data_IF_529836588412
#
_entry.id   IF_529836588412
#
_cell.length_a   1.000
_cell.length_b   1.000
_cell.length_c   1.000
_cell.angle_alpha   90.00
_cell.angle_beta   90.00
_cell.angle_gamma   90.00
#
_symmetry.space_group_name_H-M   'P 1'
#
loop_
_entity.id
_entity.type
_entity.pdbx_description
1 polymer ?
#
# COMPACT_ATOMS: atom_id res chain seq x y z
N UNK A 1 -22.13 25.80 -7.34
CA UNK A 1 -21.47 23.91 -6.92
C UNK A 1 -20.29 24.33 -5.76
N UNK A 2 -20.05 25.43 -5.16
CA UNK A 2 -19.00 25.49 -4.17
C UNK A 2 -19.93 25.33 -2.98
N UNK A 3 -21.09 26.32 -3.05
CA UNK A 3 -21.75 26.72 -1.25
C UNK A 3 -22.46 24.83 -0.89
N UNK A 4 -22.84 23.74 -1.15
CA UNK A 4 -23.17 22.38 -0.59
C UNK A 4 -22.18 21.67 -0.40
N UNK A 5 -20.87 22.17 -0.42
CA UNK A 5 -19.87 21.14 0.39
C UNK A 5 -19.75 21.52 1.79
N UNK A 6 -20.00 23.22 2.06
CA UNK A 6 -20.55 23.95 3.37
C UNK A 6 -21.27 23.27 4.11
N UNK A 7 -22.27 22.60 3.62
CA UNK A 7 -23.83 22.49 4.04
C UNK A 7 -23.59 21.29 4.98
N UNK A 8 -22.68 20.27 4.38
CA UNK A 8 -23.03 18.95 4.73
C UNK A 8 -22.20 18.83 5.88
N UNK A 9 -21.11 19.62 6.32
CA UNK A 9 -20.23 20.00 7.39
C UNK A 9 -20.76 20.37 9.10
N UNK A 10 -21.97 21.19 8.58
CA UNK A 10 -22.98 21.91 9.42
C UNK A 10 -23.77 20.92 11.11
N UNK A 11 -23.75 19.46 10.54
CA UNK A 11 -24.63 18.84 11.17
C UNK A 11 -24.25 17.39 11.68
N UNK A 12 -22.89 17.43 11.89
CA UNK A 12 -22.09 16.67 12.86
C UNK A 12 -21.07 17.76 14.24
N UNK A 13 -21.58 17.70 15.30
CA UNK A 13 -21.11 18.39 15.82
C UNK A 13 -19.53 18.70 16.51
N UNK A 14 -18.77 18.35 15.93
CA UNK A 14 -17.44 17.78 15.81
C UNK A 14 -16.05 18.79 14.26
N UNK A 15 -16.21 19.40 14.30
CA UNK A 15 -15.04 19.78 13.08
C UNK A 15 -14.19 18.93 12.76
N UNK A 16 -14.11 18.11 12.01
CA UNK A 16 -13.25 16.93 11.35
C UNK A 16 -11.84 18.02 10.67
N UNK A 17 -10.78 18.17 11.84
CA UNK A 17 -9.88 18.99 11.67
C UNK A 17 -9.17 18.63 10.42
N UNK A 18 -8.70 17.03 10.66
CA UNK A 18 -8.00 16.55 9.83
C UNK A 18 -7.77 16.40 8.43
N UNK A 19 -9.67 16.94 8.15
CA UNK A 19 -9.83 17.05 7.23
C UNK A 19 -9.76 18.33 6.29
N UNK A 20 -10.36 19.25 7.19
CA UNK A 20 -10.31 20.57 7.24
C UNK A 20 -8.53 21.33 6.74
N UNK A 21 -7.84 21.06 7.60
CA UNK A 21 -6.58 20.96 7.37
C UNK A 21 -5.64 20.19 5.86
N UNK A 22 -6.37 19.12 5.71
CA UNK A 22 -5.94 18.55 3.93
C UNK A 22 -6.59 19.66 3.23
N UNK A 23 -8.15 19.50 3.06
CA UNK A 23 -8.77 20.55 2.27
C UNK A 23 -7.91 22.00 1.72
N UNK A 24 -7.53 22.63 3.11
CA UNK A 24 -6.73 23.87 3.02
C UNK A 24 -5.31 24.05 2.47
N UNK A 25 -4.76 22.97 2.30
CA UNK A 25 -3.90 22.31 1.13
C UNK A 25 -3.85 22.39 -0.44
N UNK A 26 -5.27 22.01 -0.64
CA UNK A 26 -5.33 21.88 -2.23
C UNK A 26 -5.08 23.15 -3.05
N UNK A 27 -3.76 22.38 -4.29
CA UNK A 27 -2.94 22.73 -5.24
C UNK A 27 -3.59 22.30 -6.37
N UNK A 28 -4.68 23.29 -7.33
CA UNK A 28 -5.57 22.77 -8.74
C UNK A 28 -4.88 22.92 -9.41
N UNK A 29 -3.44 23.63 -9.59
CA UNK A 29 -2.09 23.39 -10.70
C UNK A 29 -1.46 21.91 -10.82
N UNK A 30 -1.38 21.32 -9.19
CA UNK A 30 -0.97 19.88 -9.47
C UNK A 30 -2.08 18.74 -10.03
N UNK A 31 -3.16 19.04 -10.02
CA UNK A 31 -4.66 17.99 -10.00
C UNK A 31 -4.10 17.36 -11.39
N UNK A 32 -3.82 17.73 -12.26
CA UNK A 32 -3.62 16.89 -13.63
C UNK A 32 -2.91 16.13 -13.86
N UNK A 33 -1.26 16.82 -13.16
CA UNK A 33 -0.20 16.33 -12.96
C UNK A 33 -0.19 14.74 -12.33
N UNK A 34 -0.74 14.87 -11.14
CA UNK A 34 -1.62 13.62 -10.24
C UNK A 34 -2.70 12.92 -10.84
N UNK A 35 -3.28 13.29 -11.25
CA UNK A 35 -4.42 12.56 -12.27
C UNK A 35 -3.66 11.46 -12.93
N UNK A 36 -2.41 12.08 -14.14
CA UNK A 36 -2.01 11.49 -14.69
C UNK A 36 -0.73 10.71 -14.52
N UNK A 37 -0.41 10.85 -13.15
CA UNK A 37 1.01 9.78 -13.09
C UNK A 37 0.19 8.81 -12.18
N UNK A 38 -0.97 8.72 -11.60
CA UNK A 38 -1.80 7.67 -10.86
C UNK A 38 -3.13 7.59 -11.97
N UNK A 39 -3.24 7.06 -12.93
CA UNK A 39 -3.99 6.74 -14.24
C UNK A 39 -5.14 6.60 -13.83
N UNK A 40 -6.00 8.11 -13.84
CA UNK A 40 -7.23 7.96 -13.44
C UNK A 40 -8.33 7.82 -14.56
N UNK A 41 -7.74 7.76 -16.18
CA UNK A 41 -8.55 7.98 -17.22
C UNK A 41 -9.15 6.51 -17.31
N UNK A 42 -9.89 6.47 -18.14
CA UNK A 42 -10.98 5.67 -18.97
C UNK A 42 -10.09 4.43 -18.99
N UNK A 43 -10.59 3.55 -17.33
CA UNK A 43 -9.99 1.56 -18.02
C UNK A 43 -8.49 1.47 -17.70
N UNK A 44 -8.38 2.50 -17.00
CA UNK A 44 -6.91 2.58 -15.95
C UNK A 44 -7.24 2.23 -14.86
N UNK A 45 -5.81 1.68 -13.91
CA UNK A 45 -6.22 1.46 -12.65
C UNK A 45 -6.76 2.15 -11.42
N UNK A 46 -6.69 3.17 -12.13
CA UNK A 46 -7.05 4.81 -10.83
C UNK A 46 -8.09 5.14 -11.36
N UNK A 47 -9.19 4.77 -12.54
CA UNK A 47 -10.31 5.22 -12.70
C UNK A 47 -11.26 5.57 -11.60
N UNK A 48 -11.67 7.14 -12.12
CA UNK A 48 -12.47 7.75 -10.96
C UNK A 48 -12.01 8.26 -9.47
N UNK A 49 -11.08 7.90 -9.45
CA UNK A 49 -10.12 8.64 -8.65
C UNK A 49 -10.32 9.97 -9.02
N UNK A 50 -10.31 11.48 -7.74
CA UNK A 50 -10.26 12.42 -7.46
C UNK A 50 -9.04 13.26 -7.30
N UNK A 51 -7.94 14.01 -7.08
CA UNK A 51 -7.17 14.39 -6.50
C UNK A 51 -7.27 15.75 -6.00
N UNK A 52 -6.90 16.03 -5.13
CA UNK A 52 -6.53 17.79 -4.58
C UNK A 52 -5.58 18.52 -4.84
N UNK A 53 -4.45 18.21 -5.59
CA UNK A 53 -3.47 18.36 -6.18
C UNK A 53 -1.87 18.11 -4.84
N UNK A 54 -2.55 17.81 -3.34
CA UNK A 54 -1.70 17.33 -2.95
C UNK A 54 -0.55 16.34 -2.96
N UNK A 55 1.18 16.75 -3.13
CA UNK A 55 2.05 15.77 -2.84
C UNK A 55 1.82 15.28 -1.16
N UNK A 56 2.51 14.22 -1.20
CA UNK A 56 2.55 13.09 -0.44
C UNK A 56 3.67 13.75 0.97
N UNK A 57 4.63 14.73 1.01
CA UNK A 57 5.26 15.73 1.91
C UNK A 57 4.57 16.46 3.17
N UNK A 58 3.34 17.12 2.14
CA UNK A 58 2.73 18.11 2.36
C UNK A 58 1.35 17.30 3.37
N UNK A 59 1.08 16.22 2.82
CA UNK A 59 -0.17 15.51 3.70
C UNK A 59 0.34 14.69 4.94
N UNK A 60 1.88 14.34 4.71
CA UNK A 60 2.30 13.84 6.09
C UNK A 60 2.77 15.26 7.08
N UNK A 61 2.66 16.33 6.67
CA UNK A 61 3.31 16.95 7.70
C UNK A 61 1.72 17.83 8.24
N UNK A 62 0.77 17.68 8.15
CA UNK A 62 -0.74 17.99 8.15
C UNK A 62 -1.06 16.78 9.39
N UNK A 63 -0.51 15.67 8.39
CA UNK A 63 -0.99 14.49 9.74
C UNK A 63 -0.39 14.31 10.85
N UNK A 64 1.15 14.59 11.35
CA UNK A 64 1.88 15.08 12.33
C UNK A 64 1.29 16.11 13.39
N UNK A 65 0.67 16.72 12.75
CA UNK A 65 0.07 17.83 13.37
C UNK A 65 -1.49 17.67 13.84
N UNK A 66 -2.12 16.43 13.03
CA UNK A 66 -3.72 16.35 13.46
C UNK A 66 -3.91 14.59 14.50
N UNK A 67 -2.65 14.08 13.90
CA UNK A 67 -2.89 12.83 14.57
C UNK A 67 -3.53 12.43 16.18
N UNK A 68 -2.79 12.75 16.97
CA UNK A 68 -3.28 13.14 18.53
C UNK A 68 -4.54 13.04 18.81
N UNK A 69 -5.32 14.47 17.66
CA UNK A 69 -6.60 14.64 18.01
C UNK A 69 -7.58 14.10 17.18
N UNK A 70 -7.09 13.28 15.98
CA UNK A 70 -8.04 12.30 14.90
C UNK A 70 -8.70 11.28 15.97
N UNK A 71 -10.20 11.01 16.13
CA UNK A 71 -11.00 10.06 16.23
C UNK A 71 -11.08 9.16 15.20
N UNK A 72 -11.58 7.76 15.76
CA UNK A 72 -12.11 7.12 14.32
C UNK A 72 -13.07 7.34 13.38
N UNK A 73 -13.64 8.03 13.88
CA UNK A 73 -14.63 9.01 13.18
C UNK A 73 -14.81 9.84 12.32
N UNK A 74 -13.37 10.50 12.86
CA UNK A 74 -13.07 11.28 11.73
C UNK A 74 -12.13 10.88 10.80
N UNK A 75 -11.56 9.43 10.55
CA UNK A 75 -10.61 8.48 10.00
C UNK A 75 -11.85 7.75 9.15
N UNK A 76 -13.08 7.60 9.88
CA UNK A 76 -13.89 6.69 8.69
C UNK A 76 -14.79 8.04 7.59
N UNK A 77 -14.78 9.17 8.03
CA UNK A 77 -14.89 10.15 7.09
C UNK A 77 -13.89 10.38 5.86
N UNK A 78 -12.47 10.64 6.52
CA UNK A 78 -11.68 10.84 5.71
C UNK A 78 -11.58 9.82 4.77
N UNK A 79 -11.44 8.64 5.29
CA UNK A 79 -10.94 7.19 4.54
C UNK A 79 -12.19 6.79 3.23
N UNK A 80 -13.42 7.40 3.44
CA UNK A 80 -14.76 7.25 2.67
C UNK A 80 -14.51 8.12 1.50
N UNK A 81 -13.61 9.14 1.80
CA UNK A 81 -13.65 10.57 0.73
C UNK A 81 -13.62 9.87 -0.90
N UNK A 82 -14.04 10.49 -1.72
CA UNK A 82 -13.81 10.31 -3.13
C UNK A 82 -12.04 11.17 -3.46
N UNK A 83 -11.38 11.91 -2.46
CA UNK A 83 -10.38 12.39 -2.72
C UNK A 83 -9.01 11.57 -2.13
N UNK A 84 -8.52 11.39 -2.98
CA UNK A 84 -7.44 10.27 -2.92
C UNK A 84 -6.59 10.64 -1.64
N UNK A 85 -6.09 12.13 -1.63
CA UNK A 85 -4.81 12.41 -0.68
C UNK A 85 -5.61 12.79 0.81
N UNK A 86 -7.47 12.20 0.70
CA UNK A 86 -8.11 12.29 1.94
C UNK A 86 -7.92 11.09 2.85
N UNK A 87 -8.28 10.35 2.07
CA UNK A 87 -7.99 8.79 1.93
C UNK A 87 -6.48 8.25 2.69
N UNK A 88 -5.11 9.28 1.65
CA UNK A 88 -4.35 8.64 2.42
C UNK A 88 -4.30 9.78 3.72
N UNK A 89 -4.13 10.65 4.08
CA UNK A 89 -4.22 11.49 5.61
C UNK A 89 -4.93 10.44 6.25
N UNK A 90 -5.80 9.89 6.01
CA UNK A 90 -6.71 9.30 6.93
C UNK A 90 -5.27 7.52 6.95
N UNK A 91 -5.10 7.10 6.38
CA UNK A 91 -4.08 5.67 6.21
C UNK A 91 -3.01 6.58 7.33
N UNK A 92 -2.69 7.36 6.78
CA UNK A 92 -1.27 7.70 7.25
C UNK A 92 -0.94 8.18 9.07
N UNK A 93 -2.76 8.93 9.46
CA UNK A 93 -3.28 9.35 10.20
C UNK A 93 -3.27 7.79 11.16
N UNK A 94 -3.97 6.73 10.36
CA UNK A 94 -3.83 5.25 11.60
C UNK A 94 -2.59 4.46 11.70
N UNK A 95 -1.69 4.80 10.67
CA UNK A 95 -0.52 4.17 11.15
C UNK A 95 0.21 5.39 12.16
N UNK A 96 -0.20 6.35 12.40
CA UNK A 96 0.86 7.14 13.64
C UNK A 96 0.11 6.55 14.97
N UNK A 97 -1.22 6.54 14.54
CA UNK A 97 -1.93 5.89 16.01
C UNK A 97 -1.20 4.47 16.12
N UNK A 98 -1.09 3.97 15.40
CA UNK A 98 -1.22 2.60 15.44
C UNK A 98 0.35 2.39 15.93
N UNK A 99 1.12 3.14 15.66
CA UNK A 99 3.25 3.24 15.55
C UNK A 99 3.05 3.61 17.47
N UNK A 100 1.95 4.61 17.70
CA UNK A 100 2.44 5.41 19.66
C UNK A 100 1.68 4.53 20.31
N UNK A 101 0.39 3.58 20.03
CA UNK A 101 -0.06 2.46 20.70
C UNK A 101 1.02 1.94 21.69
N UNK A 102 1.94 1.14 21.33
CA UNK A 102 2.92 0.65 21.38
C UNK A 102 2.49 -0.75 22.35
N UNK A 103 2.07 -0.13 23.56
CA UNK A 103 1.68 -1.62 24.70
C UNK A 103 0.57 -1.65 24.58
N UNK A 104 -0.72 -1.17 23.85
CA UNK A 104 -2.06 -0.98 23.77
C UNK A 104 -2.16 -1.75 22.86
N UNK A 105 -2.34 -3.21 22.80
CA UNK A 105 -2.92 -4.07 22.09
C UNK A 105 -4.06 -4.14 21.71
N UNK A 106 -5.23 -3.96 22.84
CA UNK A 106 -6.47 -3.50 21.93
C UNK A 106 -6.50 -2.37 20.78
N UNK A 107 -6.27 -1.09 21.07
CA UNK A 107 -6.04 -0.34 20.36
C UNK A 107 -5.32 -0.17 18.74
N UNK A 108 -4.09 -1.13 19.11
CA UNK A 108 -3.19 -1.47 17.82
C UNK A 108 -4.26 -2.44 16.76
N UNK A 109 -5.27 -3.66 17.85
CA UNK A 109 -6.21 -4.38 16.98
C UNK A 109 -7.05 -3.48 16.82
N UNK A 110 -7.77 -2.47 17.08
CA UNK A 110 -8.49 -1.51 16.29
C UNK A 110 -7.92 -1.20 15.49
N UNK A 111 -6.94 -0.33 15.42
CA UNK A 111 -6.13 0.05 14.15
C UNK A 111 -6.39 -1.12 12.86
N UNK A 112 -6.06 -2.12 13.11
CA UNK A 112 -5.63 -3.35 12.13
C UNK A 112 -7.25 -3.42 11.93
N UNK A 113 -8.02 -3.70 12.36
CA UNK A 113 -9.97 -3.86 11.87
C UNK A 113 -9.97 -2.79 11.30
N UNK A 114 -9.59 -1.66 11.51
CA UNK A 114 -10.54 -0.76 10.68
C UNK A 114 -9.61 -0.72 9.61
N UNK A 115 -8.79 -1.22 9.20
CA UNK A 115 -7.78 -1.05 7.96
C UNK A 115 -8.83 -2.35 6.95
N UNK A 116 -8.76 -3.31 7.79
CA UNK A 116 -9.03 -4.36 7.45
C UNK A 116 -10.14 -4.03 6.66
N UNK A 117 -11.61 -3.26 7.40
CA UNK A 117 -12.94 -2.98 6.67
C UNK A 117 -13.08 -2.30 5.99
N UNK A 118 -11.88 -1.22 5.90
CA UNK A 118 -11.91 -0.22 4.53
C UNK A 118 -10.92 -0.36 3.37
N UNK A 119 -9.89 -1.81 3.24
CA UNK A 119 -9.44 -2.01 2.10
C UNK A 119 -9.72 -1.53 0.64
N UNK A 120 -11.35 -1.33 0.21
CA UNK A 120 -12.12 -1.00 -0.96
C UNK A 120 -11.92 0.42 -0.90
N UNK A 121 -11.08 1.11 -0.26
CA UNK A 121 -10.96 2.79 -0.19
C UNK A 121 -9.09 2.94 -0.38
N UNK A 122 -8.71 1.23 -0.14
CA UNK A 122 -7.35 1.44 -0.33
C UNK A 122 -7.00 1.07 -1.68
N UNK A 123 -7.67 1.52 -2.36
CA UNK A 123 -7.42 1.77 -3.81
C UNK A 123 -6.25 1.84 -4.82
N UNK A 124 -5.09 2.43 -4.36
CA UNK A 124 -4.19 2.97 -5.47
C UNK A 124 -2.91 2.55 -4.45
N UNK A 125 -1.60 2.14 -5.57
CA UNK A 125 -0.55 1.60 -4.92
C UNK A 125 0.37 2.53 -3.87
N UNK A 126 0.06 3.52 -4.15
CA UNK A 126 0.76 4.50 -2.68
C UNK A 126 0.04 4.20 -1.44
N UNK A 127 -1.09 4.06 -1.44
CA UNK A 127 -2.47 3.51 -0.28
C UNK A 127 -2.03 2.67 0.42
N UNK A 128 -1.54 1.75 -0.87
CA UNK A 128 -1.31 0.43 -0.11
C UNK A 128 0.44 0.28 0.63
N UNK A 129 1.27 1.28 0.04
CA UNK A 129 2.76 0.74 -0.20
C UNK A 129 3.39 1.85 1.47
N UNK A 130 2.40 2.82 1.69
CA UNK A 130 2.54 3.45 2.57
C UNK A 130 1.43 2.80 3.74
N UNK A 131 1.03 2.17 4.35
CA UNK A 131 0.27 1.71 4.95
C UNK A 131 0.25 0.08 5.76
N UNK A 132 0.52 -0.34 4.51
CA UNK A 132 -0.29 -1.75 4.78
C UNK A 132 0.89 -2.93 5.89
N UNK A 133 2.08 -2.70 5.39
CA UNK A 133 3.63 -3.25 6.09
C UNK A 133 3.59 -2.56 7.47
N UNK A 134 3.59 -1.19 7.66
CA UNK A 134 3.19 -0.61 8.86
C UNK A 134 2.00 -1.53 10.13
N UNK A 135 0.83 -1.44 9.73
CA UNK A 135 -0.41 -2.01 10.20
C UNK A 135 -0.06 -3.54 10.33
N UNK A 136 -0.52 -4.17 9.21
CA UNK A 136 -0.55 -5.62 9.30
C UNK A 136 1.03 -6.63 9.21
N UNK A 137 1.77 -5.76 8.78
CA UNK A 137 3.33 -6.44 8.69
C UNK A 137 3.75 -6.22 10.01
N UNK A 138 3.68 -5.27 10.88
CA UNK A 138 4.20 -5.36 12.12
C UNK A 138 3.18 -6.19 12.73
N UNK A 139 1.64 -5.75 12.93
CA UNK A 139 0.79 -6.67 13.89
C UNK A 139 1.09 -7.91 13.60
N UNK A 140 1.42 -8.65 12.66
CA UNK A 140 1.80 -10.33 12.45
C UNK A 140 3.12 -10.50 12.78
N UNK A 141 3.78 -9.73 13.03
CA UNK A 141 5.27 -9.90 13.05
C UNK A 141 5.24 -11.24 14.46
N UNK A 142 5.13 -11.10 15.30
CA UNK A 142 4.32 -12.31 16.41
C UNK A 142 3.60 -13.08 16.45
N UNK A 143 2.32 -12.95 15.24
CA UNK A 143 1.20 -13.78 14.82
C UNK A 143 0.76 -14.83 13.90
N UNK A 144 -0.59 -15.15 13.82
CA UNK A 144 -0.43 -15.79 12.64
C UNK A 144 -0.25 -14.75 11.81
N UNK A 145 0.15 -15.54 10.30
CA UNK A 145 -0.03 -14.94 8.82
C UNK A 145 -0.95 -15.25 8.23
N UNK A 146 -1.52 -16.45 8.18
CA UNK A 146 -2.69 -16.77 7.50
C UNK A 146 -3.80 -15.90 6.48
N UNK A 147 -3.86 -14.66 7.52
CA UNK A 147 -4.51 -13.09 6.52
C UNK A 147 -3.53 -12.89 5.40
N UNK A 148 -2.19 -13.09 5.36
CA UNK A 148 -1.71 -12.23 4.46
C UNK A 148 -1.40 -12.98 2.79
N UNK A 149 -1.58 -14.52 3.40
CA UNK A 149 -1.84 -15.49 1.99
C UNK A 149 -3.06 -15.53 1.69
N UNK A 150 -3.99 -15.22 2.66
CA UNK A 150 -5.62 -15.44 2.35
C UNK A 150 -5.77 -14.24 1.25
N UNK A 151 -5.34 -12.77 1.62
CA UNK A 151 -5.15 -12.32 0.86
C UNK A 151 -4.87 -11.93 -0.64
N UNK A 152 -3.51 -12.53 -0.58
CA UNK A 152 -2.73 -12.89 -1.50
C UNK A 152 -3.23 -13.63 -2.51
N UNK A 153 -3.53 -14.79 -2.44
CA UNK A 153 -4.91 -15.77 -3.03
C UNK A 153 -6.23 -15.74 -3.58
N UNK A 154 -6.84 -14.75 -2.74
CA UNK A 154 -8.29 -15.04 -2.60
C UNK A 154 -8.57 -13.23 -2.91
N UNK A 155 -7.62 -12.38 -2.23
CA UNK A 155 -8.35 -11.18 -2.49
C UNK A 155 -8.81 -10.63 -3.51
N UNK A 156 -10.31 -9.83 -3.56
CA UNK A 156 -11.03 -9.62 -4.58
C UNK A 156 -10.39 -8.27 -5.42
N UNK A 157 -9.97 -7.38 -4.86
CA UNK A 157 -9.21 -6.14 -5.61
C UNK A 157 -7.49 -6.68 -6.19
N UNK A 158 -7.02 -6.40 -7.16
CA UNK A 158 -5.87 -5.97 -7.28
C UNK A 158 -5.18 -5.51 -6.21
N UNK A 159 -5.28 -4.72 -5.32
CA UNK A 159 -5.67 -3.83 -3.80
C UNK A 159 -5.27 -4.84 -2.91
N UNK A 160 -6.38 -5.75 -2.47
CA UNK A 160 -6.11 -6.61 -1.76
C UNK A 160 -5.08 -7.57 -1.54
N UNK A 161 -4.69 -7.94 -2.68
CA UNK A 161 -3.44 -8.74 -3.42
C UNK A 161 -2.19 -8.04 -3.29
N UNK A 162 -2.53 -6.36 -3.39
CA UNK A 162 -0.95 -6.35 -3.15
C UNK A 162 -0.59 -5.50 -1.44
N UNK A 163 -2.16 -5.91 -0.76
CA UNK A 163 -1.60 -5.73 0.86
C UNK A 163 -1.10 -6.78 1.02
N UNK A 164 -1.30 -8.13 0.86
CA UNK A 164 -0.56 -9.30 1.19
C UNK A 164 0.76 -9.65 0.90
N UNK A 165 0.83 -9.53 -0.08
CA UNK A 165 2.56 -8.86 -0.85
C UNK A 165 3.10 -8.22 0.12
N UNK A 166 3.22 -7.20 -0.16
CA UNK A 166 3.76 -5.78 0.57
C UNK A 166 3.40 -5.60 1.97
N UNK A 167 3.25 -5.96 2.74
CA UNK A 167 2.88 -6.34 4.16
C UNK A 167 4.16 -7.47 5.00
N UNK A 168 4.92 -8.62 4.07
CA UNK A 168 5.80 -8.92 4.27
C UNK A 168 7.01 -8.28 4.17
N UNK A 169 7.30 -7.06 3.47
CA UNK A 169 8.16 -6.04 4.07
C UNK A 169 8.45 -5.46 5.27
N UNK A 170 8.06 -5.93 6.15
CA UNK A 170 8.40 -5.78 7.72
C UNK A 170 8.82 -6.82 8.46
N UNK A 171 8.68 -7.89 7.75
CA UNK A 171 8.68 -9.31 8.15
C UNK A 171 10.64 -9.33 7.42
N UNK A 172 10.61 -8.78 6.15
CA UNK A 172 11.73 -8.50 5.57
C UNK A 172 13.20 -7.53 6.60
N UNK A 173 12.45 -6.77 7.55
CA UNK A 173 12.98 -5.80 8.43
C UNK A 173 13.16 -6.60 9.58
N UNK A 174 12.53 -7.49 9.29
CA UNK A 174 13.36 -8.27 10.80
C UNK A 174 14.54 -9.43 10.56
N UNK A 175 14.65 -10.19 8.84
CA UNK A 175 15.44 -10.66 8.54
C UNK A 175 14.42 -12.25 8.48
N UNK A 176 13.44 -12.28 8.49
CA UNK A 176 12.25 -12.85 8.12
C UNK A 176 11.87 -12.97 6.52
N UNK A 177 12.42 -14.19 5.87
CA UNK A 177 12.21 -14.23 4.33
C UNK A 177 11.45 -14.91 3.98
N UNK A 178 10.97 -15.85 4.84
CA UNK A 178 10.16 -16.91 4.59
C UNK A 178 8.79 -17.19 3.63
N UNK A 179 7.88 -15.81 4.48
CA UNK A 179 6.24 -15.76 4.10
C UNK A 179 6.80 -14.61 2.30
N UNK A 180 7.80 -13.87 2.31
CA UNK A 180 7.95 -13.20 0.94
C UNK A 180 7.74 -13.97 -0.18
N UNK A 181 8.70 -15.42 0.05
CA UNK A 181 9.45 -16.08 -0.82
C UNK A 181 7.71 -16.95 -1.63
N UNK A 182 7.29 -17.81 -0.13
CA UNK A 182 6.16 -18.12 -0.12
C UNK A 182 4.76 -17.92 -0.87
N UNK A 183 4.25 -16.67 -0.34
CA UNK A 183 3.64 -15.51 -1.19
C UNK A 183 3.68 -15.09 -2.55
N UNK A 184 5.01 -14.80 -3.01
CA UNK A 184 5.48 -15.24 -4.03
C UNK A 184 5.25 -16.22 -5.15
N UNK A 185 5.65 -17.26 -4.66
CA UNK A 185 4.82 -18.31 -5.43
C UNK A 185 3.64 -18.49 -5.49
N UNK A 186 2.56 -18.18 -4.69
CA UNK A 186 1.02 -17.78 -4.72
C UNK A 186 0.85 -17.17 -6.39
N UNK A 187 2.07 -16.17 -6.08
CA UNK A 187 1.52 -15.10 -7.24
C UNK A 187 1.86 -15.92 -8.63
N UNK A 188 2.65 -16.86 -8.70
CA UNK A 188 3.11 -17.82 -9.56
C UNK A 188 2.32 -18.41 -10.58
N UNK A 189 1.20 -19.21 -9.47
CA UNK A 189 0.45 -20.31 -9.61
C UNK A 189 -1.39 -19.39 -9.80
N UNK A 190 -0.92 -18.29 -9.64
CA UNK A 190 -2.10 -17.56 -10.68
C UNK A 190 -2.49 -17.62 -12.30
N UNK A 191 -3.69 -17.16 -12.84
CA UNK A 191 -3.70 -17.11 -14.60
C UNK A 191 -2.86 -15.99 -14.64
N UNK A 192 -2.36 -16.49 -16.06
CA UNK A 192 -1.44 -15.39 -16.59
C UNK A 192 -3.00 -14.45 -17.55
N UNK A 193 -2.58 -13.29 -18.19
CA UNK A 193 -1.48 -11.91 -17.13
C UNK A 193 -2.03 -11.35 -16.20
N UNK A 194 -0.83 -11.40 -15.21
CA UNK A 194 -1.26 -10.97 -13.97
C UNK A 194 -1.00 -9.51 -13.96
N UNK A 195 -1.45 -8.80 -13.35
CA UNK A 195 -1.56 -6.99 -13.33
C UNK A 195 0.00 -6.65 -13.06
N UNK A 196 0.02 -5.51 -14.40
CA UNK A 196 1.65 -5.04 -13.93
C UNK A 196 2.05 -4.61 -12.78
N UNK A 197 1.14 -4.21 -11.64
CA UNK A 197 1.56 -3.64 -10.53
C UNK A 197 1.91 -4.56 -9.44
N UNK A 198 1.24 -5.80 -9.90
CA UNK A 198 1.32 -7.22 -8.91
C UNK A 198 2.39 -7.44 -8.94
N UNK A 199 2.86 -7.68 -10.68
CA UNK A 199 4.06 -8.11 -10.81
C UNK A 199 5.48 -7.16 -10.18
N UNK A 200 4.99 -5.91 -10.04
CA UNK A 200 5.82 -4.51 -9.80
C UNK A 200 6.34 -5.21 -8.05
N UNK A 201 5.10 -5.27 -7.29
CA UNK A 201 5.28 -5.66 -6.26
C UNK A 201 6.05 -6.94 -5.73
N UNK A 202 5.71 -8.35 -5.94
CA UNK A 202 6.29 -9.14 -6.12
C UNK A 202 7.82 -9.14 -6.44
N UNK A 203 8.17 -8.66 -7.49
CA UNK A 203 9.47 -8.07 -8.02
C UNK A 203 9.86 -7.43 -6.90
N UNK A 204 9.64 -6.61 -6.48
CA UNK A 204 9.76 -5.59 -5.70
C UNK A 204 10.34 -6.02 -4.05
N UNK A 205 9.27 -7.01 -3.54
CA UNK A 205 9.70 -7.73 -2.15
C UNK A 205 10.70 -8.79 -2.58
N UNK A 206 11.07 -9.43 -3.91
CA UNK A 206 11.51 -10.58 -3.52
C UNK A 206 13.41 -9.41 -4.03
N UNK A 207 13.31 -8.52 -4.43
CA UNK A 207 14.36 -8.05 -4.11
C UNK A 207 15.25 -7.72 -3.20
N UNK A 208 14.22 -6.90 -2.16
CA UNK A 208 14.17 -7.09 -1.11
C UNK A 208 14.92 -7.90 0.00
N UNK A 209 14.30 -9.14 -0.06
CA UNK A 209 14.70 -10.06 0.53
C UNK A 209 16.45 -10.77 -0.14
N UNK A 210 16.09 -10.27 -1.58
CA UNK A 210 18.01 -10.23 -2.20
C UNK A 210 18.66 -9.44 -1.76
N UNK A 211 18.57 -8.23 -0.68
CA UNK A 211 19.63 -7.67 -0.40
C UNK A 211 19.69 -8.35 1.28
N UNK A 212 19.23 -8.94 1.52
CA UNK A 212 19.46 -9.98 2.66
C UNK A 212 20.03 -11.20 2.57
N UNK A 213 19.44 -11.63 1.53
CA UNK A 213 19.78 -13.02 1.25
C UNK A 213 20.18 -13.36 -0.24
N UNK A 214 21.24 -12.66 -1.05
CA UNK A 214 21.47 -13.00 -2.45
C UNK A 214 21.29 -14.15 -2.68
N UNK A 215 22.37 -15.24 -2.13
CA UNK A 215 22.47 -16.61 -3.08
C UNK A 215 21.00 -17.10 -3.13
N UNK A 216 20.07 -17.17 -1.98
CA UNK A 216 19.04 -17.71 -1.29
C UNK A 216 17.40 -16.96 -2.54
N UNK A 217 17.95 -15.67 -2.75
CA UNK A 217 16.94 -15.39 -4.39
C UNK A 217 17.74 -16.01 -5.15
N UNK A 218 18.57 -16.22 -5.70
CA UNK A 218 19.46 -16.71 -6.82
C UNK A 218 19.10 -18.68 -7.15
N UNK A 219 19.01 -19.28 -6.05
CA UNK A 219 18.68 -20.31 -5.80
C UNK A 219 17.09 -20.37 -6.10
N UNK A 220 15.86 -19.20 -5.22
CA UNK A 220 14.54 -19.54 -5.66
C UNK A 220 14.30 -19.54 -6.92
N UNK A 221 15.19 -18.13 -7.89
CA UNK A 221 15.27 -17.92 -8.67
C UNK A 221 15.35 -19.04 -10.10
N UNK A 222 16.16 -19.55 -10.06
CA UNK A 222 16.86 -20.51 -10.89
C UNK A 222 16.13 -21.53 -11.42
N UNK A 223 15.00 -22.21 -10.18
CA UNK A 223 13.83 -22.80 -10.87
C UNK A 223 12.30 -22.09 -10.96
N UNK A 224 12.49 -20.76 -11.25
CA UNK A 224 10.92 -20.24 -10.89
C UNK A 224 10.68 -19.14 -12.53
N UNK A 225 12.86 -18.59 -12.74
CA UNK A 225 12.64 -17.47 -13.45
C UNK A 225 11.70 -17.59 -15.06
N UNK A 226 11.41 -18.88 -15.79
CA UNK A 226 11.70 -19.16 -17.07
C UNK A 226 10.19 -18.61 -17.16
N UNK A 227 8.76 -19.06 -15.62
CA UNK A 227 7.44 -18.77 -16.01
C UNK A 227 7.18 -17.62 -15.37
N UNK A 228 8.42 -16.51 -15.04
CA UNK A 228 8.34 -15.06 -14.03
C UNK A 228 7.86 -14.19 -15.47
N UNK A 229 6.42 -13.27 -14.89
CA UNK A 229 6.12 -12.45 -15.77
C UNK A 229 7.79 -11.73 -16.05
N UNK A 230 7.87 -11.17 -17.06
CA UNK A 230 9.16 -10.19 -17.78
C UNK A 230 9.53 -8.72 -16.62
N UNK A 231 8.56 -8.64 -16.21
CA UNK A 231 8.12 -7.63 -15.29
C UNK A 231 8.66 -7.75 -13.96
N UNK A 232 8.20 -8.53 -13.27
CA UNK A 232 8.45 -9.42 -12.13
C UNK A 232 10.08 -9.49 -11.89
N UNK A 233 10.65 -10.55 -12.65
CA UNK A 233 12.05 -10.67 -12.84
C UNK A 233 12.68 -9.64 -13.16
N UNK A 234 12.48 -8.56 -13.83
CA UNK A 234 13.57 -7.54 -13.99
C UNK A 234 13.70 -6.93 -12.54
N UNK A 235 12.73 -6.43 -12.41
CA UNK A 235 12.47 -5.85 -10.65
C UNK A 235 13.65 -6.77 -9.46
N UNK A 236 12.99 -8.12 -9.38
CA UNK A 236 13.76 -9.15 -8.76
C UNK A 236 15.03 -9.21 -8.86
N UNK A 237 15.61 -8.92 -9.96
CA UNK A 237 16.76 -8.76 -10.15
C UNK A 237 17.80 -7.19 -10.11
N UNK A 238 16.67 -6.45 -10.17
CA UNK A 238 17.29 -4.95 -10.09
C UNK A 238 18.62 -4.77 -9.98
N UNK A 239 19.21 -5.33 -8.22
CA UNK A 239 19.80 -5.18 -7.95
C UNK A 239 21.35 -5.90 -8.24
N UNK A 240 21.19 -7.07 -9.10
CA UNK A 240 22.08 -7.94 -9.75
C UNK A 240 22.99 -6.85 -10.95
N UNK A 241 24.30 -7.36 -10.70
CA UNK A 241 25.28 -7.09 -11.75
C UNK A 241 25.14 -6.94 -12.72
N UNK A 242 25.17 -6.04 -13.88
CA UNK A 242 24.60 -5.73 -15.35
C UNK A 242 24.80 -7.13 -15.91
N UNK A 243 26.01 -7.99 -15.88
CA UNK A 243 25.76 -9.19 -16.56
C UNK A 243 24.77 -10.53 -16.48
N UNK A 244 24.69 -10.50 -14.78
CA UNK A 244 24.17 -11.39 -14.13
C UNK A 244 22.64 -11.11 -14.67
N UNK A 245 22.23 -9.90 -14.71
CA UNK A 245 20.85 -9.31 -15.47
C UNK A 245 20.62 -9.84 -16.43
N UNK A 246 21.96 -9.29 -17.59
CA UNK A 246 21.50 -10.02 -18.81
C UNK A 246 21.50 -11.56 -18.72
N UNK A 247 21.94 -12.49 -18.37
CA UNK A 247 21.85 -13.87 -18.26
C UNK A 247 20.30 -13.90 -18.34
N UNK A 248 20.39 -13.79 -16.54
CA UNK A 248 18.71 -13.89 -16.54
C UNK A 248 17.75 -13.53 -17.90
N UNK A 249 17.38 -12.50 -17.96
CA UNK A 249 16.83 -11.82 -18.91
C UNK A 249 16.61 -12.78 -20.39
N UNK A 250 18.03 -13.14 -20.77
CA UNK A 250 18.16 -13.78 -22.09
C UNK A 250 17.76 -15.02 -22.27
N UNK A 251 18.19 -15.45 -20.80
CA UNK A 251 18.69 -17.11 -20.90
C UNK A 251 17.10 -17.61 -21.22
N UNK A 252 16.24 -18.23 -21.69
CA UNK A 252 15.10 -19.45 -22.23
C UNK A 252 15.22 -20.40 -21.94
#
# INVERSE_FOLDING_TARGET
>A
MWNDLRKCFYFCGMENRLYKEILEKQDPDQVEGLSRFFKTGKGQYGEGDQFLGIKVPVTREVVKQCWQKTSFDDLETCVRSEYHEMRLAALLTLVQIFKHAKKDELLQKRCVDFYLAHTEFVNNWDLVDLSCYELLGTWLLDKDRALLYDLARNGKTLWEQRIGMVSTMQFLRHGELDDTYAIADLFLEKPLPLHDLLQKAVGWLLREAGKRDEQRLKDWLSIRYQNMPRTMLRYAIEKFPEEERFKWMNTK
#
